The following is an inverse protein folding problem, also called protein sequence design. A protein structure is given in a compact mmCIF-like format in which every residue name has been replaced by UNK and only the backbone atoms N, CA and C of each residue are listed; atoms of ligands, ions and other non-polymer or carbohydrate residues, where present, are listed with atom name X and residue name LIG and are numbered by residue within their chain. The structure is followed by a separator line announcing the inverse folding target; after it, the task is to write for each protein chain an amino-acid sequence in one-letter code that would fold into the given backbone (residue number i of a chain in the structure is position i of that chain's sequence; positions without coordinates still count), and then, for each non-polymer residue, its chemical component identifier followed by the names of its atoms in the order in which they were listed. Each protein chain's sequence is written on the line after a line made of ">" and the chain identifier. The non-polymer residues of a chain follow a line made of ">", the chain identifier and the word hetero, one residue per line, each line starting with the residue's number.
data_IF_971554773379
#
_entry.id   IF_971554773379
#
_cell.length_a   1.000
_cell.length_b   1.000
_cell.length_c   1.000
_cell.angle_alpha   90.00
_cell.angle_beta   90.00
_cell.angle_gamma   90.00
#
_symmetry.space_group_name_H-M   'P 1'
#
loop_
_entity.id
_entity.type
_entity.pdbx_description
1 polymer ?
#
# COMPACT_ATOMS: atom_id res chain seq x y z
N UNK A 1 -10.97 18.85 -18.17
CA UNK A 1 -10.16 18.63 -18.66
C UNK A 1 -9.12 18.33 -18.15
N UNK A 2 -8.86 17.32 -18.09
CA UNK A 2 -7.69 16.82 -17.20
C UNK A 2 -6.76 16.11 -18.14
N UNK A 3 -6.20 16.85 -19.09
CA UNK A 3 -5.36 16.25 -20.17
C UNK A 3 -4.01 16.34 -18.92
N UNK A 4 -4.10 16.73 -17.88
CA UNK A 4 -2.91 17.07 -17.32
C UNK A 4 -2.29 15.97 -16.60
N UNK A 5 -2.75 14.31 -17.12
CA UNK A 5 -2.62 13.54 -16.01
C UNK A 5 -2.07 12.37 -16.73
N UNK A 6 -1.41 13.14 -18.22
CA UNK A 6 -0.18 12.56 -18.42
C UNK A 6 0.94 12.33 -18.13
N UNK A 7 1.69 10.90 -17.27
CA UNK A 7 2.45 10.38 -16.55
C UNK A 7 2.27 10.17 -15.61
N UNK A 8 1.24 10.34 -14.94
CA UNK A 8 0.64 9.70 -13.74
C UNK A 8 0.68 7.92 -13.94
N UNK A 9 0.61 7.75 -12.67
CA UNK A 9 0.30 6.32 -12.69
C UNK A 9 -0.99 5.50 -12.89
N UNK A 10 -1.81 5.04 -13.90
CA UNK A 10 -2.61 4.92 -14.52
C UNK A 10 -3.17 3.42 -13.58
N UNK A 11 -2.47 2.53 -13.06
CA UNK A 11 -2.39 1.03 -12.44
C UNK A 11 -1.12 0.47 -12.06
N UNK A 12 -1.08 -0.03 -11.27
CA UNK A 12 0.11 -1.10 -10.91
C UNK A 12 -0.61 -2.42 -10.86
N UNK A 13 0.38 -3.80 -11.20
CA UNK A 13 -0.39 -5.01 -10.82
C UNK A 13 0.95 -5.80 -10.11
N UNK A 14 -0.20 -6.38 -8.99
CA UNK A 14 1.36 -7.04 -8.18
C UNK A 14 0.82 -8.53 -7.88
N UNK A 15 1.63 -9.35 -8.52
CA UNK A 15 1.50 -10.99 -8.24
C UNK A 15 2.05 -11.16 -6.56
N UNK A 16 0.94 -12.11 -6.08
CA UNK A 16 0.45 -12.27 -4.69
C UNK A 16 1.02 -13.84 -4.36
N UNK A 17 1.58 -14.18 -3.16
CA UNK A 17 1.62 -15.70 -2.69
C UNK A 17 0.53 -16.20 -2.26
N UNK A 18 -0.39 -15.51 -1.56
CA UNK A 18 -1.73 -15.91 -1.48
C UNK A 18 -2.46 -14.70 -1.58
N UNK A 19 -3.73 -15.36 -2.49
CA UNK A 19 -4.22 -14.04 -2.97
C UNK A 19 -5.51 -13.67 -1.60
N UNK A 20 -5.98 -14.54 -0.56
CA UNK A 20 -6.67 -14.86 0.45
C UNK A 20 -6.21 -13.89 1.62
N UNK A 21 -4.68 -13.99 1.99
CA UNK A 21 -4.11 -13.22 2.47
C UNK A 21 -4.17 -12.21 2.35
N UNK A 22 -3.61 -11.44 1.16
CA UNK A 22 -3.07 -10.38 0.70
C UNK A 22 -4.97 -9.35 0.61
N UNK A 23 -5.94 -10.32 0.29
CA UNK A 23 -7.00 -9.43 0.07
C UNK A 23 -7.61 -9.22 1.42
N UNK A 24 -7.38 -10.51 2.50
CA UNK A 24 -7.86 -9.85 3.81
C UNK A 24 -7.06 -8.69 4.29
N UNK A 25 -5.60 -8.60 4.24
CA UNK A 25 -5.31 -7.00 4.23
C UNK A 25 -5.43 -5.76 3.49
N UNK A 26 -4.98 -5.86 2.30
CA UNK A 26 -5.66 -4.98 1.45
C UNK A 26 -7.06 -4.37 1.06
N UNK A 27 -7.76 -5.14 1.54
CA UNK A 27 -9.07 -4.74 1.60
C UNK A 27 -9.62 -3.54 2.42
N UNK A 28 -9.14 -4.12 3.86
CA UNK A 28 -9.10 -3.16 4.58
C UNK A 28 -8.16 -2.01 4.54
N UNK A 29 -7.00 -1.84 4.27
CA UNK A 29 -6.32 -1.46 4.49
C UNK A 29 -6.57 0.10 2.89
N UNK A 30 -7.13 -0.19 1.48
CA UNK A 30 -7.50 0.30 0.53
C UNK A 30 -9.07 0.86 1.26
N UNK A 31 -9.70 0.04 1.19
CA UNK A 31 -10.98 0.79 1.74
C UNK A 31 -11.28 1.60 2.73
N UNK A 32 -10.10 1.81 3.69
CA UNK A 32 -9.72 3.10 4.82
C UNK A 32 -9.52 4.23 3.80
N UNK A 33 -8.69 3.46 2.84
CA UNK A 33 -8.32 5.36 2.56
C UNK A 33 -9.49 5.56 1.11
N UNK A 34 -10.40 4.98 0.80
CA UNK A 34 -11.53 5.20 0.04
C UNK A 34 -11.62 4.48 -1.42
N UNK A 35 -10.80 3.42 -1.67
CA UNK A 35 -10.98 2.44 -2.36
C UNK A 35 -11.66 1.66 -2.73
N UNK A 36 -12.69 1.43 -3.54
CA UNK A 36 -13.35 0.23 -3.67
C UNK A 36 -13.20 -1.23 -4.97
N UNK A 37 -13.72 -2.15 -4.20
CA UNK A 37 -13.55 -3.48 -5.54
C UNK A 37 -14.03 -3.02 -6.64
N UNK A 38 -13.65 -3.25 -8.09
CA UNK A 38 -14.12 -2.90 -9.19
C UNK A 38 -14.67 -4.05 -9.93
N UNK A 39 -13.58 -5.42 -9.44
CA UNK A 39 -13.05 -6.44 -10.35
C UNK A 39 -12.48 -7.64 -9.52
N UNK A 40 -13.42 -8.48 -9.66
CA UNK A 40 -13.05 -9.95 -9.06
C UNK A 40 -13.12 -11.34 -9.84
N UNK A 41 -11.99 -11.85 -9.90
CA UNK A 41 -11.82 -13.54 -10.83
C UNK A 41 -11.66 -14.11 -9.59
N UNK A 42 -11.56 -15.56 -10.56
CA UNK A 42 -10.62 -16.45 -9.49
C UNK A 42 -9.37 -16.06 -8.91
N UNK A 43 -8.32 -15.91 -9.70
CA UNK A 43 -7.23 -15.26 -9.53
C UNK A 43 -6.87 -14.09 -9.29
N UNK A 44 -8.05 -13.04 -8.70
CA UNK A 44 -7.57 -11.87 -8.37
C UNK A 44 -8.62 -10.95 -8.45
N UNK A 45 -8.10 -9.73 -7.65
CA UNK A 45 -9.22 -8.55 -7.63
C UNK A 45 -8.53 -7.09 -8.27
N UNK A 46 -9.21 -6.22 -8.69
CA UNK A 46 -8.66 -5.31 -8.77
C UNK A 46 -9.79 -4.03 -7.66
N UNK A 47 -8.71 -2.91 -7.71
CA UNK A 47 -9.68 -1.92 -5.95
C UNK A 47 -8.92 -0.82 -6.51
N UNK A 48 -10.03 0.57 -7.11
CA UNK A 48 -9.98 1.55 -7.50
C UNK A 48 -10.56 2.81 -6.48
N UNK A 49 -9.64 3.84 -7.09
CA UNK A 49 -9.97 5.34 -5.89
C UNK A 49 -9.60 6.08 -7.51
N UNK A 50 -10.66 6.84 -7.83
CA UNK A 50 -10.41 7.88 -8.66
C UNK A 50 -10.24 6.76 -10.25
N UNK A 51 -9.12 7.91 -10.59
CA UNK A 51 -8.58 7.35 -12.05
C UNK A 51 -7.50 5.94 -11.88
N UNK A 52 -6.85 5.64 -10.47
CA UNK A 52 -6.03 4.78 -10.28
C UNK A 52 -6.59 3.72 -9.79
N UNK A 53 -6.26 2.36 -10.21
CA UNK A 53 -6.51 1.14 -9.80
C UNK A 53 -5.25 0.00 -9.11
N UNK A 54 -5.20 -0.26 -8.22
CA UNK A 54 -4.40 -1.45 -7.99
C UNK A 54 -4.60 -2.96 -8.21
N UNK A 55 -4.20 -4.30 -9.22
CA UNK A 55 -4.63 -5.64 -9.24
C UNK A 55 -3.56 -6.52 -8.58
N UNK A 56 -4.23 -7.52 -7.87
CA UNK A 56 -3.60 -8.40 -7.20
C UNK A 56 -3.92 -9.24 -7.49
N UNK A 57 -3.07 -10.15 -7.88
CA UNK A 57 -3.07 -11.83 -8.89
C UNK A 57 -2.30 -12.55 -8.12
N UNK A 58 -3.30 -14.01 -7.73
CA UNK A 58 -2.32 -14.64 -7.55
C UNK A 58 -1.55 -15.39 -8.00
N UNK A 59 0.14 -15.57 -7.99
CA UNK A 59 1.43 -16.07 -8.61
C UNK A 59 0.79 -17.50 -8.88
N UNK A 60 1.66 -18.21 -10.13
CA UNK A 60 1.14 -19.26 -10.60
C UNK A 60 2.56 -20.11 -9.71
N UNK A 61 2.03 -21.33 -9.34
CA UNK A 61 2.88 -22.23 -8.45
C UNK A 61 4.30 -22.24 -9.13
N UNK A 62 4.85 -22.65 -9.86
CA UNK A 62 6.36 -22.68 -10.65
C UNK A 62 7.07 -21.11 -10.36
N UNK A 63 6.24 -20.09 -10.15
CA UNK A 63 6.80 -18.72 -9.55
C UNK A 63 6.84 -18.30 -8.25
N UNK A 64 6.80 -19.35 -7.32
CA UNK A 64 6.36 -18.99 -6.19
C UNK A 64 7.90 -18.77 -5.10
N UNK A 65 9.22 -19.73 -6.02
CA UNK A 65 10.31 -19.09 -5.46
C UNK A 65 11.06 -18.86 -6.74
N UNK A 66 12.10 -17.86 -6.08
CA UNK A 66 12.62 -17.24 -5.15
C UNK A 66 11.12 -16.11 -4.73
N UNK A 67 10.84 -16.43 -3.48
CA UNK A 67 9.51 -15.55 -2.93
C UNK A 67 9.95 -13.74 -2.81
N UNK A 68 9.27 -12.66 -3.33
CA UNK A 68 9.42 -11.53 -3.48
C UNK A 68 10.54 -11.15 -1.89
N UNK A 69 11.30 -10.23 -2.15
CA UNK A 69 11.82 -9.67 -1.40
C UNK A 69 12.06 -8.32 -1.61
N UNK A 70 11.62 -7.13 -1.06
CA UNK A 70 12.00 -5.86 -1.18
C UNK A 70 13.30 -5.07 -1.46
N UNK A 71 14.13 -5.71 -0.73
CA UNK A 71 15.59 -5.54 -1.32
C UNK A 71 16.38 -5.49 -2.45
N UNK A 72 15.68 -6.42 -2.99
CA UNK A 72 15.86 -7.10 -4.62
C UNK A 72 15.97 -6.16 -5.71
N UNK A 73 15.95 -6.37 -6.62
CA UNK A 73 16.03 -5.39 -7.88
C UNK A 73 14.40 -5.77 -8.24
N UNK A 74 13.67 -4.70 -8.21
CA UNK A 74 12.14 -4.77 -8.22
C UNK A 74 11.70 -3.57 -7.60
N UNK A 75 10.61 -3.80 -6.86
CA UNK A 75 9.90 -3.24 -6.30
C UNK A 75 10.27 -2.80 -4.89
N UNK A 76 10.49 -1.75 -4.32
CA UNK A 76 10.85 -1.60 -2.90
C UNK A 76 9.46 -1.65 -2.05
N UNK A 77 8.78 -0.31 -2.38
CA UNK A 77 7.81 0.02 -1.94
C UNK A 77 6.76 0.95 -2.32
N UNK A 78 5.43 0.92 -1.99
CA UNK A 78 4.66 1.81 -2.40
C UNK A 78 4.17 2.48 -1.24
N UNK A 79 3.67 3.80 -2.21
CA UNK A 79 3.67 4.88 -1.19
C UNK A 79 2.06 5.69 -1.29
N UNK A 80 1.31 5.91 -0.56
CA UNK A 80 -0.13 6.45 -0.74
C UNK A 80 0.01 7.92 0.24
N UNK A 81 -0.80 8.78 -0.54
CA UNK A 81 -1.49 9.61 0.27
C UNK A 81 -2.22 9.31 0.93
N UNK A 82 -2.34 10.01 2.46
CA UNK A 82 -3.12 10.51 3.29
C UNK A 82 -3.56 11.39 3.35
N UNK A 83 -4.91 11.76 4.20
CA UNK A 83 -5.46 13.10 4.08
C UNK A 83 -4.91 14.56 5.03
N UNK A 84 -4.34 14.28 6.04
CA UNK A 84 -3.84 14.30 7.42
C UNK A 84 -2.68 13.86 7.76
N UNK A 85 -2.17 14.76 9.09
CA UNK A 85 -1.11 13.47 9.90
C UNK A 85 -1.95 13.12 10.85
N UNK A 86 -3.28 13.46 11.18
CA UNK A 86 -4.15 12.74 11.44
C UNK A 86 -4.42 11.61 11.45
N UNK A 87 -4.89 11.53 10.04
CA UNK A 87 -5.66 10.10 8.99
C UNK A 87 -4.18 9.65 9.25
N UNK A 88 -2.63 9.87 9.12
CA UNK A 88 -1.50 8.45 9.14
C UNK A 88 -1.63 8.11 10.69
N UNK A 89 -1.58 8.88 11.77
CA UNK A 89 -2.42 8.43 13.30
C UNK A 89 -3.02 7.49 13.36
N UNK A 90 -4.38 7.65 12.65
CA UNK A 90 -5.38 6.47 12.78
C UNK A 90 -5.26 5.31 11.89
N UNK A 91 -4.46 5.39 11.12
CA UNK A 91 -3.90 4.29 10.84
C UNK A 91 -3.17 3.87 10.89
N UNK A 92 -2.10 4.07 11.76
CA UNK A 92 -1.15 3.74 12.41
C UNK A 92 -1.67 3.00 13.48
N UNK A 93 -2.86 3.57 14.15
CA UNK A 93 -3.41 2.48 15.54
C UNK A 93 -4.05 1.52 14.79
N UNK A 94 -4.87 1.57 13.57
CA UNK A 94 -5.45 0.23 13.57
C UNK A 94 -4.56 -0.79 12.70
N UNK A 95 -3.12 -0.14 12.12
CA UNK A 95 -2.24 -1.36 12.27
C UNK A 95 -1.63 -2.28 13.20
N UNK A 96 -1.66 -1.45 14.49
CA UNK A 96 -1.02 -1.95 15.73
C UNK A 96 -2.09 -2.73 16.42
N UNK A 97 -3.54 -2.28 16.14
CA UNK A 97 -4.99 -2.96 16.28
C UNK A 97 -4.78 -4.81 15.88
N UNK A 98 -4.19 -4.37 14.87
CA UNK A 98 -4.28 -5.81 13.86
C UNK A 98 -2.94 -6.43 13.82
N UNK A 99 -1.90 -6.01 14.58
CA UNK A 99 -0.85 -6.80 14.99
C UNK A 99 0.22 -6.56 14.06
N UNK A 100 0.14 -5.19 13.00
CA UNK A 100 1.10 -5.37 11.90
C UNK A 100 2.20 -4.47 12.30
N UNK A 101 3.34 -4.58 12.58
CA UNK A 101 4.50 -4.40 12.99
C UNK A 101 4.68 -2.91 12.26
N UNK A 102 4.99 -1.81 12.94
CA UNK A 102 5.79 -0.87 12.48
C UNK A 102 7.00 -0.77 11.91
N UNK A 103 7.61 -0.28 11.15
CA UNK A 103 8.42 -0.33 10.40
C UNK A 103 9.31 1.12 11.10
N UNK A 104 10.49 1.12 10.90
CA UNK A 104 11.15 2.13 11.79
C UNK A 104 10.91 3.19 13.06
N UNK A 105 10.24 2.14 13.91
CA UNK A 105 9.29 2.66 15.19
C UNK A 105 10.17 3.64 16.16
N UNK A 106 11.37 3.45 16.02
CA UNK A 106 12.43 4.67 16.82
C UNK A 106 12.45 5.75 16.16
N UNK A 107 11.98 5.97 14.92
CA UNK A 107 12.24 7.10 14.32
C UNK A 107 10.60 7.76 14.08
N UNK A 108 9.48 6.95 13.89
CA UNK A 108 8.29 6.86 13.39
C UNK A 108 8.08 8.14 14.53
N UNK A 109 6.33 8.94 13.64
CA UNK A 109 6.54 9.69 12.57
C UNK A 109 7.61 10.47 11.16
N UNK A 110 8.56 10.36 12.20
CA UNK A 110 9.59 11.15 11.07
C UNK A 110 10.78 10.25 10.38
N UNK A 111 10.59 8.76 10.12
CA UNK A 111 11.42 8.34 9.18
C UNK A 111 11.87 8.69 7.94
N UNK A 112 11.15 9.24 7.27
CA UNK A 112 11.40 9.49 5.98
C UNK A 112 12.24 10.54 5.75
N UNK A 113 12.13 11.14 7.29
CA UNK A 113 12.76 12.51 7.41
C UNK A 113 12.13 13.80 8.02
N UNK A 114 12.71 14.63 8.44
CA UNK A 114 12.45 15.79 9.31
C UNK A 114 10.99 16.24 8.20
N UNK A 115 9.70 16.62 8.84
CA UNK A 115 8.48 17.27 8.46
C UNK A 115 8.32 15.94 7.67
N UNK A 116 8.79 15.11 7.03
CA UNK A 116 7.86 13.89 6.37
C UNK A 116 7.00 13.12 7.47
N UNK A 117 6.09 12.98 7.51
CA UNK A 117 4.94 12.72 8.66
C UNK A 117 4.25 11.42 7.69
N UNK A 118 5.39 10.21 8.41
CA UNK A 118 4.58 8.90 7.76
C UNK A 118 4.08 7.65 8.60
N UNK A 119 3.98 6.83 8.02
CA UNK A 119 3.76 5.37 8.35
C UNK A 119 4.18 4.38 7.95
N UNK A 120 5.13 3.58 7.92
CA UNK A 120 5.96 2.30 7.45
C UNK A 120 5.72 1.22 7.72
N UNK A 121 5.12 0.39 6.98
CA UNK A 121 4.54 -1.34 7.49
C UNK A 121 4.65 -2.05 6.27
N UNK A 122 4.42 -3.14 6.84
CA UNK A 122 4.67 -3.99 5.49
C UNK A 122 3.55 -5.31 5.42
N UNK A 123 2.95 -5.64 4.20
CA UNK A 123 1.98 -6.53 3.66
C UNK A 123 2.23 -7.88 4.13
N UNK A 124 1.49 -8.77 3.48
CA UNK A 124 1.33 -10.17 3.94
C UNK A 124 2.83 -10.88 3.28
N UNK A 125 3.01 -10.33 2.53
CA UNK A 125 4.06 -10.48 1.18
C UNK A 125 5.05 -9.85 1.87
N UNK A 126 5.26 -8.83 3.03
CA UNK A 126 6.09 -8.39 3.54
C UNK A 126 7.10 -7.02 2.25
N UNK A 127 5.82 -6.78 1.74
CA UNK A 127 6.08 -5.83 0.68
C UNK A 127 5.85 -4.10 1.67
N UNK A 128 7.08 -3.54 1.18
CA UNK A 128 6.79 -2.03 2.40
C UNK A 128 5.86 -1.51 1.93
N UNK A 129 4.98 -0.67 2.48
CA UNK A 129 3.52 0.12 2.36
C UNK A 129 4.25 1.19 3.18
N UNK A 130 3.86 2.32 2.44
CA UNK A 130 3.56 3.97 3.42
C UNK A 130 3.17 4.91 3.08
N UNK A 131 2.08 5.24 4.16
CA UNK A 131 1.13 6.47 4.18
C UNK A 131 1.87 7.27 4.52
N UNK A 132 1.84 8.74 3.77
CA UNK A 132 2.20 9.99 3.90
C UNK A 132 1.23 10.85 3.72
N UNK A 133 1.63 11.78 4.82
CA UNK A 133 0.60 13.37 5.28
C UNK A 133 1.20 13.89 4.32
N UNK A 134 0.50 14.94 4.00
CA UNK A 134 0.68 16.34 3.26
C UNK A 134 1.63 17.17 3.73
N UNK A 135 2.46 17.66 3.39
CA UNK A 135 3.34 19.00 3.61
C UNK A 135 2.65 20.02 4.68
N UNK A 136 2.81 20.33 5.92
CA UNK A 136 2.17 21.20 6.75
C UNK A 136 2.23 22.77 5.66
N UNK A 137 1.57 23.17 5.17
CA UNK A 137 1.93 24.37 5.15
C UNK A 137 1.48 25.77 5.75
N UNK A 138 2.22 26.88 5.98
CA UNK A 138 2.10 28.18 6.82
C UNK A 138 0.90 28.84 6.18
#
# INVERSE_FOLDING_TARGET
>A
MSSSAAGLLHHVELYVSDLERTVAFWSWFLGALGYARVAEWDQGQSWQLGDTYIVFVQVEDRFQQPAYHRCRVGLNHLAFHARSRDHVDEITQALRARGVPILYEDRHPFAGGEGYYAVFFEDPDRLKVELVAPPVTD
#
